data_IF_237498398935
#
_entry.id   IF_237498398935
#
_cell.length_a   1.000
_cell.length_b   1.000
_cell.length_c   1.000
_cell.angle_alpha   90.00
_cell.angle_beta   90.00
_cell.angle_gamma   90.00
#
_symmetry.space_group_name_H-M   'P 1'
#
loop_
_entity.id
_entity.type
_entity.pdbx_description
1 polymer ?
#
# COMPACT_ATOMS: atom_id res chain seq x y z
N UNK A 1 -6.75 -16.92 18.77
CA UNK A 1 -5.83 -16.62 18.11
C UNK A 1 -5.52 -15.40 17.76
N UNK A 2 -4.63 -14.28 17.79
CA UNK A 2 -4.73 -12.82 17.20
C UNK A 2 -4.62 -13.29 15.19
N UNK A 3 -5.87 -12.62 14.76
CA UNK A 3 -5.48 -12.72 13.07
C UNK A 3 -4.43 -11.93 12.83
N UNK A 4 -3.54 -12.70 11.65
CA UNK A 4 -2.36 -11.91 11.30
C UNK A 4 -2.79 -11.42 10.07
N UNK A 5 -2.70 -9.87 10.34
CA UNK A 5 -3.28 -9.18 9.07
C UNK A 5 -2.37 -9.17 7.89
N UNK A 6 -2.83 -8.78 6.38
CA UNK A 6 -2.26 -8.77 4.97
C UNK A 6 -2.47 -7.18 4.61
N UNK A 7 -1.61 -6.47 4.76
CA UNK A 7 -1.57 -5.07 4.01
C UNK A 7 -1.01 -5.00 2.52
N UNK A 8 -1.79 -4.18 1.49
CA UNK A 8 -1.71 -4.00 0.33
C UNK A 8 -1.35 -2.40 0.61
N UNK A 9 0.00 -2.11 0.25
CA UNK A 9 0.08 -0.38 0.26
C UNK A 9 0.40 -0.09 -1.72
N UNK A 10 -0.67 1.02 -1.90
CA UNK A 10 -0.76 1.84 -3.43
C UNK A 10 0.03 3.10 -2.86
N UNK A 11 1.47 3.13 -2.99
CA UNK A 11 2.05 4.77 -2.34
C UNK A 11 1.27 5.49 -3.96
N UNK A 12 2.45 6.87 -3.66
CA UNK A 12 2.57 7.71 -4.38
C UNK A 12 3.75 7.81 -5.29
N UNK A 13 4.04 8.25 -6.26
CA UNK A 13 5.36 8.07 -6.68
C UNK A 13 6.29 9.73 -6.33
N UNK A 14 5.93 10.50 -5.67
CA UNK A 14 7.18 11.46 -5.01
C UNK A 14 7.85 11.11 -4.15
N UNK A 15 9.22 12.06 -4.09
CA UNK A 15 10.17 11.36 -3.06
C UNK A 15 9.54 11.18 -1.48
N UNK A 16 8.72 12.62 -1.58
CA UNK A 16 8.33 12.77 0.07
C UNK A 16 7.04 11.38 0.15
N UNK A 17 6.73 11.37 -1.10
CA UNK A 17 5.31 10.25 -0.37
C UNK A 17 6.65 8.63 0.03
N UNK A 18 7.45 8.04 -0.49
CA UNK A 18 8.28 7.19 -0.58
C UNK A 18 8.95 7.55 0.98
N UNK A 19 9.44 8.68 1.27
CA UNK A 19 10.12 8.76 2.52
C UNK A 19 9.03 9.03 3.65
N UNK A 20 8.08 9.16 3.66
CA UNK A 20 7.24 8.91 4.53
C UNK A 20 6.61 7.21 4.91
N UNK A 21 6.46 6.74 3.49
CA UNK A 21 6.12 5.17 3.30
C UNK A 21 7.26 4.42 3.86
N UNK A 22 8.53 4.67 4.03
CA UNK A 22 9.50 3.98 4.68
C UNK A 22 9.52 3.85 5.73
N UNK A 23 9.17 5.28 6.51
CA UNK A 23 9.13 5.25 7.74
C UNK A 23 8.30 5.07 8.86
N UNK A 24 6.95 4.92 8.00
CA UNK A 24 5.76 3.93 7.98
C UNK A 24 5.73 2.49 8.31
N UNK A 25 6.45 2.12 7.32
CA UNK A 25 6.81 0.36 7.33
C UNK A 25 7.81 0.05 8.47
N UNK A 26 9.01 1.15 8.34
CA UNK A 26 9.44 0.49 9.51
C UNK A 26 8.63 0.62 11.29
N UNK A 27 8.22 1.99 11.06
CA UNK A 27 7.16 1.54 12.49
C UNK A 27 6.30 0.69 12.88
N UNK A 28 5.53 0.29 11.55
CA UNK A 28 4.48 -1.49 11.62
C UNK A 28 5.18 -2.12 12.06
N UNK A 29 6.47 -2.72 11.49
CA UNK A 29 7.30 -3.64 11.32
C UNK A 29 7.53 -4.13 12.81
N UNK A 30 8.17 -3.01 13.54
CA UNK A 30 8.60 -3.05 14.72
C UNK A 30 7.75 -3.22 15.85
N UNK A 31 6.58 -2.45 15.54
CA UNK A 31 5.35 -2.04 16.80
C UNK A 31 4.13 -3.21 16.89
N UNK A 32 4.45 -3.31 15.68
CA UNK A 32 2.92 -3.96 14.96
C UNK A 32 2.66 -5.62 15.21
N UNK A 33 2.90 -6.48 16.05
CA UNK A 33 2.92 -8.29 15.80
C UNK A 33 1.97 -8.78 15.05
N UNK A 34 0.79 -7.86 14.67
CA UNK A 34 -0.39 -8.51 14.24
C UNK A 34 -0.33 -7.91 12.53
N UNK A 35 0.58 -7.60 11.82
CA UNK A 35 1.04 -6.96 10.85
C UNK A 35 2.06 -8.62 9.61
N UNK A 36 1.17 -9.60 9.60
CA UNK A 36 1.81 -10.77 8.70
C UNK A 36 2.61 -10.53 7.60
N UNK A 37 2.19 -9.36 6.56
CA UNK A 37 3.35 -9.29 5.40
C UNK A 37 2.50 -7.87 4.78
N UNK A 38 2.96 -7.18 4.12
CA UNK A 38 3.25 -5.93 4.00
C UNK A 38 3.40 -6.26 1.92
N UNK A 39 2.26 -5.95 1.25
CA UNK A 39 2.78 -5.68 0.00
C UNK A 39 2.72 -4.31 -0.52
N UNK A 40 3.44 -3.99 -1.64
CA UNK A 40 3.80 -2.26 -1.92
C UNK A 40 3.67 -3.05 -3.60
N UNK A 41 3.09 -1.82 -4.31
CA UNK A 41 2.57 -2.09 -5.72
C UNK A 41 2.65 -0.86 -6.69
N UNK A 42 3.36 -1.07 -7.04
CA UNK A 42 3.79 0.52 -8.02
C UNK A 42 4.91 0.19 -9.25
N UNK A 43 4.99 1.07 -10.24
CA UNK A 43 5.69 1.71 -11.20
C UNK A 43 7.15 1.01 -10.83
N UNK A 44 7.72 0.55 -12.06
CA UNK A 44 9.21 0.31 -11.68
C UNK A 44 10.20 1.22 -11.32
N UNK A 45 9.98 2.57 -11.15
CA UNK A 45 10.49 3.57 -10.54
C UNK A 45 10.40 3.73 -8.92
N UNK A 46 9.07 3.44 -8.64
CA UNK A 46 8.52 3.53 -7.41
C UNK A 46 9.10 2.52 -6.41
N UNK A 47 8.60 1.29 -7.17
CA UNK A 47 9.33 0.28 -6.06
C UNK A 47 11.04 -0.38 -6.41
N UNK A 48 11.64 0.20 -7.45
CA UNK A 48 13.12 0.40 -7.38
C UNK A 48 13.44 1.54 -5.94
N UNK A 49 13.28 2.56 -6.05
CA UNK A 49 13.34 3.23 -5.01
C UNK A 49 13.22 2.57 -3.47
N UNK A 50 12.00 2.27 -3.41
CA UNK A 50 11.34 1.50 -2.42
C UNK A 50 11.99 0.50 -2.02
N UNK A 51 12.68 -0.37 -2.52
CA UNK A 51 13.54 -1.49 -2.42
C UNK A 51 14.85 -1.06 -1.60
N UNK A 52 15.52 0.03 -2.78
CA UNK A 52 16.90 0.54 -1.98
C UNK A 52 16.54 1.49 -0.47
N UNK A 53 15.48 1.46 0.23
CA UNK A 53 15.55 2.82 1.08
C UNK A 53 14.77 1.56 2.10
N UNK A 54 14.16 0.53 1.67
CA UNK A 54 14.10 -0.21 2.96
C UNK A 54 15.36 -0.70 3.64
N UNK A 55 15.36 -0.82 4.36
CA UNK A 55 16.40 -1.38 5.70
C UNK A 55 16.36 -3.48 5.36
N UNK A 56 17.88 -3.89 5.14
CA UNK A 56 17.97 -5.08 4.74
C UNK A 56 17.47 -6.27 5.48
N UNK A 57 17.35 -6.14 6.86
CA UNK A 57 16.91 -6.79 7.95
C UNK A 57 15.31 -7.08 7.51
N UNK A 58 14.73 -5.96 7.23
CA UNK A 58 13.25 -5.80 7.16
C UNK A 58 12.88 -6.57 5.60
N UNK A 59 13.75 -6.60 4.66
CA UNK A 59 13.77 -7.41 3.67
C UNK A 59 13.91 -8.99 3.62
N UNK A 60 15.16 -9.28 4.55
CA UNK A 60 15.28 -10.34 4.63
C UNK A 60 14.30 -11.62 5.77
N UNK A 61 13.49 -10.88 6.54
CA UNK A 61 12.22 -11.35 7.11
C UNK A 61 11.38 -11.41 6.14
N UNK A 62 10.84 -11.41 4.43
CA UNK A 62 10.04 -11.21 3.75
C UNK A 62 8.68 -10.96 3.99
N UNK A 63 8.92 -10.07 5.42
CA UNK A 63 7.81 -9.35 5.62
C UNK A 63 7.29 -8.53 4.46
N UNK A 64 8.15 -7.44 3.78
CA UNK A 64 8.03 -6.96 3.10
C UNK A 64 7.88 -7.22 1.08
N UNK A 65 6.81 -7.16 0.94
CA UNK A 65 6.56 -7.75 -0.69
C UNK A 65 6.49 -7.06 -1.76
N UNK A 66 7.61 -6.47 -2.68
CA UNK A 66 7.49 -5.28 -3.99
C UNK A 66 6.83 -6.38 -4.86
N UNK A 67 5.90 -5.31 -5.63
CA UNK A 67 5.14 -5.56 -6.77
C UNK A 67 4.74 -4.76 -7.83
N UNK A 68 5.49 -4.82 -9.23
CA UNK A 68 6.17 -4.08 -10.30
C UNK A 68 4.72 -4.04 -11.01
N UNK A 69 4.19 -2.92 -11.15
CA UNK A 69 3.14 -2.69 -12.60
C UNK A 69 4.12 -3.00 -13.72
N UNK A 70 3.90 -3.14 -14.82
CA UNK A 70 4.16 -2.82 -16.09
C UNK A 70 3.32 -2.30 -17.33
N UNK A 71 3.63 -1.19 -17.53
CA UNK A 71 2.69 0.02 -18.56
C UNK A 71 2.52 -0.16 -19.46
N UNK A 72 3.15 -1.36 -20.22
CA UNK A 72 2.44 -1.86 -21.86
C UNK A 72 1.59 -3.13 -21.14
N UNK A 73 1.35 -2.98 -20.14
CA UNK A 73 0.53 -4.73 -20.11
C UNK A 73 -1.00 -4.06 -19.59
N UNK A 74 -1.85 -5.27 -19.95
CA UNK A 74 -3.33 -4.47 -19.06
C UNK A 74 -3.42 -4.80 -17.45
N UNK A 75 -3.64 -3.48 -16.97
CA UNK A 75 -3.74 -3.21 -16.10
C UNK A 75 -4.47 -4.05 -15.14
N UNK A 76 -5.71 -4.05 -15.48
CA UNK A 76 -6.73 -4.70 -14.81
C UNK A 76 -6.29 -6.20 -14.74
N UNK A 77 -5.61 -7.00 -15.46
CA UNK A 77 -5.42 -7.73 -15.30
C UNK A 77 -4.51 -8.22 -14.20
N UNK A 78 -3.20 -7.35 -14.20
CA UNK A 78 -2.20 -7.18 -13.60
C UNK A 78 -3.03 -7.00 -12.29
N UNK A 79 -3.59 -5.82 -11.84
CA UNK A 79 -3.97 -5.55 -10.50
C UNK A 79 -4.64 -6.55 -10.27
N UNK A 80 -5.89 -7.49 -10.64
CA UNK A 80 -6.56 -8.42 -10.10
C UNK A 80 -5.53 -9.89 -10.13
N UNK A 81 -3.98 -9.83 -10.70
CA UNK A 81 -3.79 -10.95 -10.70
C UNK A 81 -2.80 -10.56 -8.96
N UNK A 82 -2.40 -9.16 -8.84
CA UNK A 82 -1.76 -8.58 -7.38
C UNK A 82 -2.54 -9.17 -6.36
N UNK A 83 -4.39 -9.00 -6.56
CA UNK A 83 -4.62 -8.55 -5.23
C UNK A 83 -5.09 -10.85 -4.63
N UNK A 84 -5.27 -11.19 -6.34
CA UNK A 84 -5.59 -13.06 -5.82
C UNK A 84 -4.28 -13.29 -4.97
N UNK A 85 -2.80 -13.51 -5.73
CA UNK A 85 -1.86 -13.38 -5.17
C UNK A 85 -1.37 -12.68 -3.69
N UNK A 86 -2.29 -11.78 -3.05
CA UNK A 86 -1.69 -11.19 -1.75
C UNK A 86 -3.53 -11.19 -1.00
N UNK A 87 -4.05 -11.79 -1.63
CA UNK A 87 -6.03 -11.41 -0.71
C UNK A 87 -5.70 -10.76 0.75
N UNK A 88 -5.43 -9.16 0.20
CA UNK A 88 -5.29 -7.86 1.03
C UNK A 88 -6.15 -8.05 2.16
N UNK A 89 -6.00 -7.93 3.63
CA UNK A 89 -7.05 -7.45 4.88
C UNK A 89 -7.38 -6.29 4.72
N UNK A 90 -6.51 -5.34 4.70
CA UNK A 90 -6.75 -3.91 4.36
C UNK A 90 -5.88 -3.59 3.50
N UNK A 91 -5.91 -2.68 2.34
CA UNK A 91 -5.71 -1.69 0.98
C UNK A 91 -5.22 -0.36 1.38
N UNK A 92 -4.26 0.03 0.87
CA UNK A 92 -3.79 1.68 1.92
C UNK A 92 -3.49 2.47 0.70
N UNK A 93 -4.49 3.61 0.22
CA UNK A 93 -3.98 4.33 -0.83
C UNK A 93 -2.96 5.70 -0.19
N UNK A 94 -1.37 5.12 -0.24
CA UNK A 94 -0.45 6.14 0.69
C UNK A 94 -0.13 7.28 -0.01
N UNK A 95 -0.39 8.63 0.49
CA UNK A 95 -0.17 9.70 -0.19
C UNK A 95 0.00 9.68 -1.80
N UNK A 96 -0.86 8.77 -2.32
CA UNK A 96 -1.24 8.53 -3.51
C UNK A 96 -1.37 9.87 -4.53
N UNK A 97 -0.95 10.57 -5.07
CA UNK A 97 -1.67 12.00 -5.55
C UNK A 97 -2.65 11.83 -7.27
N UNK A 98 -3.46 12.65 -7.24
CA UNK A 98 -4.66 12.63 -8.19
C UNK A 98 -3.77 12.43 -9.85
N UNK A 99 -3.23 13.22 -9.73
CA UNK A 99 -1.71 13.13 -10.98
C UNK A 99 -1.24 11.92 -11.20
N UNK A 100 -0.85 10.87 -10.20
CA UNK A 100 -0.53 9.77 -10.36
C UNK A 100 -1.34 8.66 -10.61
N UNK A 101 -2.66 8.87 -10.41
CA UNK A 101 -3.87 8.37 -10.28
C UNK A 101 -4.73 8.50 -11.78
N UNK A 102 -4.58 9.58 -12.43
CA UNK A 102 -5.23 9.66 -13.99
C UNK A 102 -4.07 9.25 -14.91
N UNK A 103 -3.16 8.90 -14.82
CA UNK A 103 -2.12 7.88 -15.50
C UNK A 103 -2.23 6.53 -15.01
N UNK A 104 -2.41 5.88 -14.42
CA UNK A 104 -1.77 3.99 -13.88
C UNK A 104 -3.70 4.09 -13.04
N UNK A 105 -4.80 4.89 -13.30
CA UNK A 105 -5.90 4.31 -12.51
C UNK A 105 -6.13 2.88 -11.65
N UNK A 106 -5.07 3.35 -10.66
CA UNK A 106 -5.16 2.46 -9.34
C UNK A 106 -6.53 2.29 -8.78
N UNK A 107 -7.48 2.47 -9.00
CA UNK A 107 -8.58 2.60 -8.17
C UNK A 107 -9.46 0.80 -8.80
N UNK A 108 -8.81 0.17 -9.51
CA UNK A 108 -9.33 -0.96 -9.77
C UNK A 108 -8.97 -1.59 -8.58
N UNK A 109 -8.11 -1.70 -7.34
CA UNK A 109 -7.84 -1.81 -6.36
C UNK A 109 -8.81 -1.79 -5.72
N UNK A 110 -9.42 -0.33 -5.40
CA UNK A 110 -10.66 -0.23 -4.65
C UNK A 110 -11.73 -1.13 -5.59
N UNK A 111 -12.29 -0.79 -6.53
CA UNK A 111 -13.26 -2.41 -7.10
C UNK A 111 -13.32 -3.42 -6.73
N UNK A 112 -12.05 -3.94 -6.80
CA UNK A 112 -11.55 -5.40 -6.04
C UNK A 112 -11.80 -5.57 -5.06
N UNK A 113 -11.31 -4.49 -3.90
CA UNK A 113 -10.96 -4.62 -3.03
C UNK A 113 -12.45 -4.90 -1.96
N UNK A 114 -14.07 -4.23 -2.49
CA UNK A 114 -15.00 -3.62 -1.98
C UNK A 114 -15.42 -5.07 -2.31
N UNK A 115 -15.46 -5.78 -3.93
CA UNK A 115 -15.78 -7.29 -3.70
C UNK A 115 -15.46 -8.36 -2.95
N UNK A 116 -13.93 -8.55 -2.77
CA UNK A 116 -13.07 -9.08 -2.20
C UNK A 116 -13.47 -8.79 -0.54
N UNK A 117 -13.97 -8.29 0.02
CA UNK A 117 -13.93 -7.64 1.13
C UNK A 117 -13.22 -7.27 2.23
N UNK A 118 -11.94 -6.76 1.58
CA UNK A 118 -11.13 -5.96 1.87
C UNK A 118 -11.31 -4.25 2.67
N UNK A 119 -10.98 -3.72 3.56
CA UNK A 119 -10.75 -2.83 4.26
C UNK A 119 -10.31 -2.04 2.69
N UNK A 120 -10.70 -0.89 2.97
CA UNK A 120 -10.13 0.20 1.90
C UNK A 120 -9.86 1.50 2.88
N UNK A 121 -8.67 1.96 2.85
CA UNK A 121 -8.51 3.19 3.53
C UNK A 121 -7.09 4.17 2.58
N UNK A 122 -7.45 5.55 2.90
CA UNK A 122 -6.59 6.56 2.36
C UNK A 122 -6.15 7.41 3.31
N UNK A 123 -4.64 7.54 3.07
CA UNK A 123 -3.71 8.26 4.21
C UNK A 123 -3.54 9.36 2.78
N UNK A 124 -4.07 10.71 3.03
CA UNK A 124 -4.19 11.49 2.50
C UNK A 124 -3.93 12.92 3.00
N UNK A 125 -3.04 13.65 3.21
CA UNK A 125 -2.86 15.29 3.80
C UNK A 125 -3.86 16.58 3.35
N UNK A 126 -4.26 16.11 1.75
CA UNK A 126 -4.67 17.69 1.08
C UNK A 126 -5.27 17.27 0.26
N UNK A 127 -6.22 18.02 -0.28
CA UNK A 127 -7.05 17.82 -1.41
C UNK A 127 -6.21 17.23 -3.00
N UNK A 128 -5.01 16.96 -2.47
CA UNK A 128 -4.37 16.99 -4.37
C UNK A 128 -4.19 15.54 -4.27
N UNK A 129 -4.51 14.22 -3.08
CA UNK A 129 -4.14 13.04 -3.04
C UNK A 129 -5.81 12.10 -3.23
N UNK A 130 -5.60 11.10 -4.10
CA UNK A 130 -6.73 10.31 -3.70
C UNK A 130 -7.17 9.79 -2.50
N UNK A 131 -8.81 9.70 -2.12
CA UNK A 131 -9.32 9.85 -1.00
C UNK A 131 -10.01 8.66 -1.53
N UNK A 132 -9.77 7.32 -1.47
CA UNK A 132 -10.58 6.02 -1.56
C UNK A 132 -10.86 5.32 -0.21
N UNK A 133 -11.65 4.87 0.45
CA UNK A 133 -12.88 4.51 1.35
C UNK A 133 -12.36 5.56 2.69
N UNK A 134 -11.89 5.14 3.71
CA UNK A 134 -11.97 6.11 4.89
C UNK A 134 -10.86 6.72 4.48
N UNK A 135 -10.75 8.24 5.34
CA UNK A 135 -9.52 9.10 4.89
C UNK A 135 -8.75 9.01 6.10
N UNK A 136 -7.51 9.25 6.61
CA UNK A 136 -6.44 9.00 7.18
C UNK A 136 -5.73 10.36 7.04
N UNK A 137 -5.62 11.27 8.25
CA UNK A 137 -4.71 12.48 8.14
C UNK A 137 -3.09 12.82 8.82
N UNK A 138 -3.59 11.69 9.76
CA UNK A 138 -2.26 11.14 10.63
C UNK A 138 -1.59 9.69 10.73
N UNK A 139 -0.48 9.69 10.22
CA UNK A 139 0.08 8.11 10.50
C UNK A 139 0.00 7.78 11.94
N UNK A 140 -0.76 7.86 12.96
CA UNK A 140 -0.69 6.84 14.20
C UNK A 140 -2.44 6.89 14.04
N UNK A 141 -3.16 7.67 13.77
CA UNK A 141 -4.56 7.12 13.06
C UNK A 141 -4.58 6.40 12.08
N UNK A 142 -3.95 6.33 11.10
CA UNK A 142 -3.78 5.39 10.20
C UNK A 142 -2.98 4.19 11.14
N UNK A 143 -2.20 4.16 11.50
CA UNK A 143 -1.70 2.44 12.40
C UNK A 143 -2.68 1.95 13.08
N UNK A 144 -3.74 3.40 13.51
CA UNK A 144 -4.94 2.24 14.96
C UNK A 144 -6.27 1.96 13.76
N UNK A 145 -6.46 2.60 12.49
CA UNK A 145 -7.27 1.70 11.72
C UNK A 145 -7.29 0.84 11.39
N UNK A 146 -5.35 0.13 11.01
CA UNK A 146 -5.29 -1.04 10.54
C UNK A 146 -4.78 -2.27 11.81
N UNK A 147 -4.78 -1.83 12.78
CA UNK A 147 -5.35 -2.51 14.31
C UNK A 147 -6.08 -3.27 14.18
N UNK A 148 -7.30 -2.23 14.50
CA UNK A 148 -8.32 -2.65 14.34
C UNK A 148 -8.91 -3.03 13.44
N UNK A 149 -9.09 -3.13 11.76
CA UNK A 149 -9.39 -4.09 10.68
C UNK A 149 -8.57 -5.04 9.80
#
# INVERSE_FOLDING_TARGET
MTEKKRLLLIPGTSRDSIRELIAFINSLIHVNSRINRIYIVGIKETIEVVGKSLPRDVLREKKVILYRLIEQKDWGAQVLRIFVNTLPDVIVYFLRSMKDDEVFDTKYFYLIGIKGGSKIISYAVDNRHVCLGDKYTSLSELEKAIEEN
#
